data_IF_822897791850
#
_entry.id   IF_822897791850
#
_cell.length_a   1.000
_cell.length_b   1.000
_cell.length_c   1.000
_cell.angle_alpha   90.00
_cell.angle_beta   90.00
_cell.angle_gamma   90.00
#
_symmetry.space_group_name_H-M   'P 1'
#
loop_
_entity.id
_entity.type
_entity.pdbx_description
1 polymer ?
#
# COMPACT_ATOMS: atom_id res chain seq x y z
N UNK A 1 7.31 -52.65 -42.88
CA UNK A 1 8.83 -52.41 -42.53
C UNK A 1 9.65 -51.47 -42.73
N UNK A 2 9.91 -50.35 -42.08
CA UNK A 2 10.80 -48.98 -42.47
C UNK A 2 10.57 -48.33 -40.97
N UNK A 3 11.93 -48.73 -40.46
CA UNK A 3 12.41 -47.58 -39.31
C UNK A 3 12.62 -46.17 -39.59
N UNK A 4 12.49 -45.42 -39.39
CA UNK A 4 13.40 -44.24 -39.13
C UNK A 4 13.15 -43.56 -38.09
N UNK A 5 13.34 -43.45 -36.70
CA UNK A 5 13.38 -42.81 -35.88
C UNK A 5 14.76 -41.87 -35.72
N UNK A 6 14.87 -40.60 -36.41
CA UNK A 6 15.69 -39.57 -36.19
C UNK A 6 15.09 -38.44 -35.21
N UNK A 7 16.24 -38.72 -34.25
CA UNK A 7 16.43 -38.00 -33.14
C UNK A 7 17.16 -37.13 -34.04
N UNK A 8 16.35 -35.46 -33.44
CA UNK A 8 16.95 -34.23 -33.41
C UNK A 8 16.39 -33.18 -32.41
N UNK A 9 16.72 -32.06 -32.25
CA UNK A 9 16.45 -32.07 -30.91
C UNK A 9 15.41 -30.76 -30.64
N UNK A 10 15.62 -30.72 -28.78
CA UNK A 10 15.36 -29.60 -28.27
C UNK A 10 15.13 -27.83 -28.33
N UNK A 11 14.15 -27.30 -28.18
CA UNK A 11 14.10 -26.53 -27.09
C UNK A 11 12.38 -26.48 -26.57
N UNK A 12 12.80 -26.65 -25.18
CA UNK A 12 11.36 -26.52 -24.14
C UNK A 12 10.92 -25.04 -24.14
N UNK A 13 9.96 -24.64 -24.23
CA UNK A 13 9.17 -23.49 -24.39
C UNK A 13 9.94 -22.80 -22.94
N UNK A 14 10.98 -21.94 -22.88
CA UNK A 14 10.67 -21.40 -21.15
C UNK A 14 9.25 -21.00 -21.60
N UNK A 15 7.96 -20.92 -21.48
CA UNK A 15 6.69 -20.19 -21.27
C UNK A 15 6.52 -19.43 -19.85
N UNK A 16 6.53 -18.17 -20.45
CA UNK A 16 6.30 -16.83 -19.36
C UNK A 16 4.80 -17.90 -18.61
N UNK A 17 5.14 -18.05 -17.30
CA UNK A 17 3.82 -18.98 -16.70
C UNK A 17 2.94 -18.22 -17.13
N UNK A 18 1.29 -17.84 -17.08
CA UNK A 18 0.81 -17.66 -17.32
C UNK A 18 -0.40 -16.79 -16.37
N UNK A 19 0.09 -17.14 -15.06
CA UNK A 19 -0.26 -16.41 -13.69
C UNK A 19 0.58 -15.26 -12.84
N UNK A 20 1.24 -14.76 -13.34
CA UNK A 20 2.32 -13.75 -12.99
C UNK A 20 1.42 -12.62 -12.62
N UNK A 21 1.16 -12.41 -11.42
CA UNK A 21 0.50 -10.90 -10.83
C UNK A 21 1.40 -9.53 -11.68
N UNK A 22 0.60 -8.61 -11.43
CA UNK A 22 1.20 -7.27 -12.45
C UNK A 22 2.02 -6.24 -11.70
N UNK A 23 1.98 -6.96 -10.25
CA UNK A 23 2.58 -6.51 -9.03
C UNK A 23 4.02 -6.69 -9.44
N UNK A 24 4.29 -7.81 -8.90
CA UNK A 24 5.44 -9.03 -9.57
C UNK A 24 6.08 -8.58 -10.40
N UNK A 25 5.33 -8.41 -11.71
CA UNK A 25 6.26 -7.55 -13.18
C UNK A 25 6.47 -6.34 -12.79
N UNK A 26 6.12 -5.59 -12.02
CA UNK A 26 6.56 -4.01 -11.97
C UNK A 26 7.99 -3.95 -11.04
N UNK A 27 7.51 -4.72 -10.30
CA UNK A 27 9.03 -4.87 -9.03
C UNK A 27 9.97 -5.54 -9.61
N UNK A 28 10.11 -6.26 -10.86
CA UNK A 28 11.01 -7.53 -11.19
C UNK A 28 11.57 -6.25 -12.34
N UNK A 29 10.61 -5.67 -12.94
CA UNK A 29 10.79 -4.45 -13.96
C UNK A 29 12.29 -2.94 -13.30
N UNK A 30 11.66 -2.55 -12.30
CA UNK A 30 11.94 -1.77 -11.53
C UNK A 30 13.72 -2.42 -10.64
N UNK A 31 13.60 -4.14 -10.11
CA UNK A 31 14.81 -4.40 -10.00
C UNK A 31 15.76 -4.94 -11.47
N UNK A 32 15.31 -5.19 -12.25
CA UNK A 32 16.26 -5.40 -13.42
C UNK A 32 16.45 -4.18 -13.89
N UNK A 33 15.87 -3.23 -14.15
CA UNK A 33 16.29 -1.40 -14.41
C UNK A 33 17.68 -1.06 -13.59
N UNK A 34 17.99 -1.90 -12.34
CA UNK A 34 18.99 -1.39 -11.44
C UNK A 34 20.43 -2.49 -11.87
N UNK A 35 19.74 -3.64 -12.03
CA UNK A 35 20.74 -4.49 -11.43
C UNK A 35 20.98 -5.13 -13.56
N UNK A 36 19.91 -5.17 -14.54
CA UNK A 36 20.42 -5.74 -15.51
C UNK A 36 19.66 -5.46 -16.50
N UNK A 37 20.01 -4.28 -17.36
CA UNK A 37 19.33 -4.06 -18.50
C UNK A 37 18.98 -4.80 -19.81
N UNK A 38 19.81 -5.20 -19.64
CA UNK A 38 19.36 -6.60 -21.14
C UNK A 38 18.31 -7.04 -20.41
N UNK A 39 17.81 -7.97 -19.68
CA UNK A 39 16.97 -8.49 -18.95
C UNK A 39 15.61 -7.44 -19.01
N UNK A 40 15.69 -6.14 -18.37
CA UNK A 40 15.19 -4.95 -19.02
C UNK A 40 14.54 -4.94 -19.55
N UNK A 41 15.15 -4.66 -20.90
CA UNK A 41 14.61 -4.55 -22.49
C UNK A 41 13.88 -5.60 -22.58
N UNK A 42 14.48 -7.11 -22.58
CA UNK A 42 13.85 -8.42 -23.13
C UNK A 42 12.31 -8.22 -22.42
N UNK A 43 12.32 -8.21 -21.06
CA UNK A 43 10.27 -7.83 -20.51
C UNK A 43 10.08 -6.99 -21.21
N UNK A 44 10.71 -5.65 -21.51
CA UNK A 44 9.68 -4.40 -22.02
C UNK A 44 9.27 -4.87 -23.33
N UNK A 45 10.00 -5.23 -24.51
CA UNK A 45 9.47 -6.49 -25.50
C UNK A 45 8.23 -6.91 -25.46
N UNK A 46 8.55 -7.76 -24.74
CA UNK A 46 7.76 -8.76 -24.39
C UNK A 46 6.68 -8.38 -24.03
N UNK A 47 6.10 -7.27 -23.10
CA UNK A 47 5.20 -6.96 -22.42
C UNK A 47 4.52 -6.01 -23.65
N UNK A 48 5.27 -5.09 -24.34
CA UNK A 48 4.86 -4.49 -25.67
C UNK A 48 4.39 -5.11 -26.71
N UNK A 49 5.19 -6.57 -27.23
CA UNK A 49 4.19 -7.48 -28.01
C UNK A 49 2.94 -8.14 -27.62
N UNK A 50 2.67 -8.90 -26.25
CA UNK A 50 2.05 -9.61 -25.63
C UNK A 50 1.29 -9.33 -24.97
N UNK A 51 1.34 -7.89 -24.36
CA UNK A 51 0.11 -8.06 -23.29
C UNK A 51 -0.74 -6.91 -24.04
N UNK A 52 -2.08 -6.94 -23.35
CA UNK A 52 -3.12 -5.85 -23.61
C UNK A 52 -3.27 -5.18 -23.40
N UNK A 53 -3.81 -4.04 -24.10
CA UNK A 53 -3.98 -2.37 -23.22
C UNK A 53 -3.90 -2.24 -21.89
N UNK A 54 -5.23 -2.56 -21.38
CA UNK A 54 -6.05 -2.84 -19.91
C UNK A 54 -5.02 -3.27 -19.35
N UNK A 55 -4.04 -4.69 -19.46
CA UNK A 55 -3.56 -5.14 -18.68
C UNK A 55 -1.79 -4.31 -18.55
N UNK A 56 -1.49 -3.45 -20.09
CA UNK A 56 -0.35 -2.24 -19.42
C UNK A 56 -0.81 -1.43 -18.74
N UNK A 57 -1.99 -1.06 -18.43
CA UNK A 57 -2.74 0.39 -17.74
C UNK A 57 -2.25 -0.28 -16.47
N UNK A 58 -3.16 -1.15 -16.20
CA UNK A 58 -2.44 -1.71 -14.60
C UNK A 58 -1.45 -1.83 -14.01
N UNK A 59 -0.49 -1.99 -14.87
CA UNK A 59 1.30 -2.19 -14.56
C UNK A 59 1.95 -0.32 -14.58
N UNK A 60 1.00 0.36 -15.31
CA UNK A 60 1.52 1.73 -15.40
C UNK A 60 0.73 2.58 -13.70
N UNK A 61 0.17 1.86 -13.34
CA UNK A 61 -0.36 2.05 -11.85
C UNK A 61 0.65 1.48 -10.57
N UNK A 62 1.42 -0.01 -11.08
CA UNK A 62 1.69 -0.61 -10.37
C UNK A 62 3.39 0.18 -10.01
N UNK A 63 3.80 0.32 -11.51
CA UNK A 63 5.16 1.57 -11.96
C UNK A 63 5.05 2.82 -10.96
N UNK A 64 3.64 3.77 -11.03
CA UNK A 64 3.48 4.39 -10.41
C UNK A 64 3.73 4.56 -9.15
N UNK A 65 3.15 3.68 -8.39
CA UNK A 65 3.67 2.84 -6.89
C UNK A 65 4.67 2.95 -6.35
N UNK A 66 5.27 2.71 -7.50
CA UNK A 66 7.24 2.15 -7.23
C UNK A 66 7.94 3.44 -7.03
N UNK A 67 7.48 4.72 -7.81
CA UNK A 67 7.92 5.69 -8.15
C UNK A 67 8.66 5.86 -9.32
N UNK A 68 8.46 4.78 -10.50
CA UNK A 68 9.64 3.95 -11.23
C UNK A 68 9.15 4.86 -12.25
N UNK A 69 8.98 6.49 -12.70
CA UNK A 69 8.67 7.58 -13.68
C UNK A 69 9.40 7.17 -14.83
N UNK A 70 10.44 7.08 -15.17
CA UNK A 70 11.06 6.21 -16.37
C UNK A 70 10.60 5.07 -17.29
N UNK A 71 9.95 3.87 -16.29
CA UNK A 71 9.68 3.13 -16.53
C UNK A 71 7.75 2.83 -17.03
N UNK A 72 7.45 4.06 -16.34
CA UNK A 72 6.17 4.68 -16.59
C UNK A 72 6.29 5.26 -18.09
N UNK A 73 7.17 5.91 -18.28
CA UNK A 73 7.61 6.38 -19.83
C UNK A 73 7.51 5.79 -20.65
N UNK A 74 8.44 4.80 -20.45
CA UNK A 74 8.61 3.71 -21.16
C UNK A 74 6.98 2.83 -21.93
N UNK A 75 6.88 2.41 -20.41
CA UNK A 75 5.03 1.82 -20.85
C UNK A 75 4.18 2.08 -21.05
N UNK A 76 4.26 3.77 -21.15
CA UNK A 76 3.54 4.64 -21.78
C UNK A 76 3.40 4.89 -23.57
N UNK A 77 5.01 4.60 -24.28
CA UNK A 77 4.75 4.09 -25.34
C UNK A 77 4.40 3.16 -25.97
N UNK A 78 4.20 1.93 -25.53
CA UNK A 78 3.31 0.90 -25.75
C UNK A 78 1.91 0.79 -25.77
N UNK A 79 1.18 2.14 -25.36
CA UNK A 79 0.04 2.63 -25.34
C UNK A 79 -0.28 3.33 -26.82
N UNK A 80 -1.43 3.05 -27.71
CA UNK A 80 -1.79 3.96 -29.34
C UNK A 80 -1.71 5.32 -28.61
N UNK A 81 -1.39 5.94 -29.07
CA UNK A 81 -1.44 7.96 -28.52
C UNK A 81 -2.63 7.95 -28.44
N UNK A 82 -3.84 7.88 -29.16
CA UNK A 82 -5.17 8.39 -28.79
C UNK A 82 -6.09 8.10 -27.48
N UNK A 83 -4.94 6.91 -26.86
CA UNK A 83 -5.23 6.65 -25.59
C UNK A 83 -4.27 7.18 -24.39
N UNK A 84 -3.05 6.89 -25.02
CA UNK A 84 -1.66 7.87 -24.09
C UNK A 84 -1.95 8.92 -23.48
N UNK A 85 -2.34 10.41 -23.96
CA UNK A 85 -2.94 10.95 -23.72
C UNK A 85 -3.55 11.55 -22.06
N UNK A 86 -4.59 10.59 -22.02
CA UNK A 86 -5.53 9.86 -20.95
C UNK A 86 -4.32 9.82 -19.45
N UNK A 87 -3.32 8.70 -20.21
CA UNK A 87 -2.70 8.29 -18.89
C UNK A 87 -1.10 8.89 -18.63
N UNK A 88 -0.79 10.05 -19.23
CA UNK A 88 0.19 10.93 -19.39
C UNK A 88 0.38 11.71 -18.00
N UNK A 89 -0.13 12.14 -17.22
CA UNK A 89 0.05 12.38 -15.58
C UNK A 89 -0.14 11.62 -14.65
N UNK A 90 0.22 10.65 -15.44
CA UNK A 90 0.68 9.17 -14.24
C UNK A 90 2.43 9.23 -14.25
N UNK A 91 3.20 10.04 -15.08
CA UNK A 91 4.53 10.49 -14.99
C UNK A 91 4.80 11.39 -13.73
N UNK A 92 3.82 12.17 -13.68
CA UNK A 92 3.81 13.49 -12.71
C UNK A 92 3.54 12.66 -11.30
N UNK A 93 2.40 11.75 -11.44
CA UNK A 93 2.47 10.89 -9.80
C UNK A 93 3.49 10.26 -9.69
N UNK A 94 4.32 9.70 -10.02
CA UNK A 94 4.98 8.91 -10.45
C UNK A 94 6.57 9.70 -9.63
N UNK A 95 6.45 10.67 -10.18
CA UNK A 95 7.70 11.69 -9.79
C UNK A 95 7.74 12.29 -8.49
N UNK A 96 6.15 13.08 -8.49
CA UNK A 96 6.21 13.24 -6.58
C UNK A 96 6.41 11.99 -6.16
N UNK A 97 5.71 10.52 -6.20
CA UNK A 97 6.22 9.35 -5.20
C UNK A 97 7.95 9.35 -4.71
N UNK A 98 8.79 9.04 -6.51
CA UNK A 98 10.13 9.19 -6.25
C UNK A 98 10.45 10.22 -5.17
N UNK A 99 10.14 11.55 -5.74
CA UNK A 99 10.95 12.41 -4.88
C UNK A 99 10.72 11.89 -3.20
N UNK A 100 9.24 11.56 -2.72
CA UNK A 100 8.91 11.34 -1.40
C UNK A 100 9.79 10.40 -1.05
N UNK A 101 10.20 8.81 -1.96
CA UNK A 101 10.83 8.15 -1.44
C UNK A 101 12.26 8.23 -1.02
N UNK A 102 13.16 9.33 -2.34
CA UNK A 102 14.34 9.01 -2.31
C UNK A 102 14.70 9.96 -1.06
N UNK A 103 13.93 10.98 -0.54
CA UNK A 103 13.98 11.78 0.62
C UNK A 103 14.01 11.46 1.86
N UNK A 104 13.47 9.94 1.76
CA UNK A 104 13.55 9.28 2.97
C UNK A 104 15.11 8.22 3.03
N UNK A 105 15.42 7.52 1.77
CA UNK A 105 16.67 6.91 1.67
C UNK A 105 18.25 8.23 1.32
N UNK A 106 17.73 9.44 1.05
CA UNK A 106 18.84 10.27 1.10
C UNK A 106 18.56 11.41 1.35
N UNK A 107 19.71 11.81 1.97
CA UNK A 107 19.81 13.37 2.84
C UNK A 107 19.64 14.20 1.48
N UNK A 108 19.32 13.58 0.39
CA UNK A 108 19.29 14.76 -1.05
C UNK A 108 17.85 15.80 -0.78
N UNK A 109 18.36 16.83 -1.11
CA UNK A 109 17.11 17.97 -1.34
C UNK A 109 16.12 17.31 -2.36
N UNK A 110 14.58 17.72 -1.99
CA UNK A 110 13.51 17.24 -3.35
C UNK A 110 14.16 17.90 -4.31
N UNK A 111 14.02 17.24 -5.87
CA UNK A 111 14.18 17.82 -7.23
C UNK A 111 13.32 19.24 -6.88
N UNK A 112 14.07 20.40 -7.72
CA UNK A 112 13.63 21.72 -7.51
C UNK A 112 12.26 21.61 -7.80
N UNK A 113 11.33 20.78 -8.75
CA UNK A 113 10.72 20.91 -9.50
C UNK A 113 9.20 20.33 -8.93
N UNK A 114 9.36 19.72 -7.62
CA UNK A 114 8.19 18.80 -7.65
C UNK A 114 6.60 19.70 -7.08
N UNK A 115 7.23 21.67 -6.82
CA UNK A 115 6.26 22.47 -6.49
C UNK A 115 5.33 22.76 -7.83
N UNK A 116 5.76 22.96 -8.82
CA UNK A 116 5.52 23.11 -10.29
C UNK A 116 4.72 21.76 -10.83
N UNK A 117 5.25 20.66 -10.47
CA UNK A 117 4.40 18.97 -10.51
C UNK A 117 3.28 19.08 -9.86
N UNK A 118 3.22 19.58 -8.73
CA UNK A 118 2.14 19.62 -8.38
C UNK A 118 0.80 20.84 -8.99
N UNK A 119 1.07 21.67 -9.35
CA UNK A 119 0.54 23.29 -9.56
C UNK A 119 0.07 22.40 -11.22
N UNK A 120 0.37 21.89 -12.03
CA UNK A 120 0.27 20.66 -13.14
C UNK A 120 -0.38 19.88 -12.89
N UNK A 121 -0.33 18.97 -11.62
CA UNK A 121 -1.64 18.00 -11.22
C UNK A 121 -2.90 19.01 -10.86
N UNK A 122 -2.39 19.92 -9.91
CA UNK A 122 -3.55 20.82 -9.82
C UNK A 122 -4.46 21.12 -10.95
N UNK A 123 -4.21 21.64 -12.18
CA UNK A 123 -4.37 21.99 -13.22
C UNK A 123 -5.62 20.91 -13.55
N UNK A 124 -4.94 19.78 -13.48
CA UNK A 124 -6.14 18.24 -14.66
C UNK A 124 -7.72 18.87 -14.45
N UNK A 125 -8.52 18.47 -15.29
CA UNK A 125 -9.94 18.24 -15.12
C UNK A 125 -10.18 16.80 -14.04
N UNK A 126 -11.57 17.54 -13.80
CA UNK A 126 -11.88 16.16 -12.76
C UNK A 126 -12.07 14.77 -13.76
N UNK A 127 -12.26 14.78 -14.94
CA UNK A 127 -12.31 13.78 -15.78
C UNK A 127 -11.00 12.90 -15.75
N UNK A 128 -9.72 13.67 -16.09
CA UNK A 128 -8.17 13.17 -16.10
C UNK A 128 -7.67 12.92 -14.90
N UNK A 129 -8.20 13.76 -13.67
CA UNK A 129 -8.48 12.99 -12.13
C UNK A 129 -8.37 11.49 -12.07
N UNK A 130 -10.09 11.38 -12.30
CA UNK A 130 -10.54 10.41 -11.93
C UNK A 130 -9.95 8.90 -12.62
N UNK A 131 -9.37 9.23 -14.18
CA UNK A 131 -8.64 8.15 -14.22
C UNK A 131 -6.95 8.06 -14.32
N UNK A 132 -6.64 8.87 -13.20
CA UNK A 132 -5.48 8.81 -12.51
C UNK A 132 -5.31 8.28 -11.56
N UNK A 133 -6.31 8.94 -10.65
CA UNK A 133 -6.48 8.99 -8.91
C UNK A 133 -6.91 7.73 -8.94
N UNK A 134 -6.75 6.58 -9.73
CA UNK A 134 -6.98 5.09 -9.65
C UNK A 134 -6.04 3.94 -9.19
N UNK A 135 -6.45 3.20 -8.52
CA UNK A 135 -4.67 2.39 -8.33
C UNK A 135 -4.36 2.29 -6.91
N UNK A 136 -3.69 1.09 -6.92
CA UNK A 136 -2.81 0.82 -6.00
C UNK A 136 -1.85 2.20 -5.40
N UNK A 137 -1.37 2.43 -5.99
CA UNK A 137 -0.40 4.36 -5.73
C UNK A 137 -1.19 4.90 -5.21
N UNK A 138 -2.69 4.97 -5.11
CA UNK A 138 -3.44 6.02 -4.02
C UNK A 138 -3.02 6.46 -2.95
N UNK A 139 -2.65 4.89 -2.10
CA UNK A 139 -2.44 4.88 -0.82
C UNK A 139 -0.58 5.66 -0.29
N UNK A 140 -0.05 5.12 -1.22
CA UNK A 140 1.74 5.55 -1.32
C UNK A 140 1.28 7.23 -1.60
N UNK A 141 0.61 7.42 -2.39
CA UNK A 141 0.88 8.93 -2.91
C UNK A 141 0.20 10.03 -2.00
N UNK A 142 -0.49 9.13 -1.19
CA UNK A 142 -1.17 10.30 -0.13
C UNK A 142 -0.68 10.90 1.14
N UNK A 143 0.10 9.15 1.43
CA UNK A 143 1.16 8.70 2.83
C UNK A 143 2.14 9.92 2.33
N UNK A 144 3.03 9.85 1.20
CA UNK A 144 3.90 10.62 0.94
C UNK A 144 3.66 12.02 0.81
N UNK A 145 3.00 12.54 0.55
CA UNK A 145 2.98 13.59 -0.12
C UNK A 145 3.10 14.79 0.45
N UNK A 146 3.61 16.01 0.11
CA UNK A 146 4.37 16.79 0.75
C UNK A 146 3.68 17.75 2.10
N UNK A 147 3.70 18.11 2.73
CA UNK A 147 2.98 18.55 4.18
C UNK A 147 2.32 19.77 3.62
N UNK A 148 3.74 20.53 3.18
CA UNK A 148 3.03 21.90 2.61
C UNK A 148 2.01 22.08 1.30
N UNK A 149 2.16 21.15 0.64
CA UNK A 149 0.52 21.47 -0.36
C UNK A 149 -0.43 20.25 0.20
N UNK A 150 -0.81 19.93 0.72
CA UNK A 150 -1.59 19.18 1.75
C UNK A 150 -3.22 19.95 1.00
N UNK A 151 -3.01 21.17 1.07
CA UNK A 151 -4.16 22.04 0.42
C UNK A 151 -4.76 21.69 -1.07
N UNK A 152 -3.53 21.33 -1.51
CA UNK A 152 -4.01 21.57 -2.80
C UNK A 152 -4.49 19.86 -3.55
N UNK A 153 -3.24 18.42 -2.95
CA UNK A 153 -4.04 17.65 -2.80
C UNK A 153 -5.59 17.36 -2.45
N UNK A 154 -6.35 18.05 -0.97
CA UNK A 154 -7.16 18.26 -0.76
C UNK A 154 -8.54 18.78 -2.10
N UNK A 155 -7.65 19.80 -2.35
CA UNK A 155 -8.64 20.14 -3.82
C UNK A 155 -8.82 19.16 -5.16
N UNK A 156 -7.48 19.02 -5.07
CA UNK A 156 -7.97 17.63 -6.30
C UNK A 156 -8.92 16.76 -5.64
N UNK A 157 -8.69 16.29 -4.59
CA UNK A 157 -9.55 14.70 -4.28
C UNK A 157 -10.96 15.11 -4.72
N UNK A 158 -11.13 16.51 -3.85
CA UNK A 158 -12.57 17.20 -3.85
C UNK A 158 -13.44 16.89 -5.34
N UNK A 159 -12.52 17.45 -6.83
CA UNK A 159 -12.77 17.06 -7.83
C UNK A 159 -13.10 15.69 -8.24
N UNK A 160 -13.02 14.54 -7.85
CA UNK A 160 -13.35 13.25 -7.68
C UNK A 160 -15.09 13.25 -6.98
N UNK A 161 -14.99 13.81 -6.28
CA UNK A 161 -16.55 13.61 -5.55
C UNK A 161 -17.83 13.92 -6.11
N UNK A 162 -17.10 14.94 -7.34
CA UNK A 162 -18.59 14.98 -8.64
C UNK A 162 -19.29 13.64 -9.18
N UNK A 163 -18.07 12.80 -9.27
CA UNK A 163 -18.58 11.79 -9.75
C UNK A 163 -19.02 10.42 -8.92
N UNK A 164 -19.28 10.85 -7.19
CA UNK A 164 -19.69 10.19 -6.61
C UNK A 164 -18.85 9.29 -5.76
N UNK A 165 -17.11 9.33 -5.68
CA UNK A 165 -16.18 8.58 -5.34
C UNK A 165 -15.75 9.69 -3.88
N UNK A 166 -16.93 9.44 -3.21
CA UNK A 166 -16.24 9.59 -1.90
C UNK A 166 -15.41 8.68 -0.63
N UNK A 167 -15.05 7.64 -1.41
CA UNK A 167 -14.11 6.33 -1.16
C UNK A 167 -12.79 6.98 -0.81
N UNK A 168 -12.65 8.47 -2.08
CA UNK A 168 -11.25 8.20 -1.89
C UNK A 168 -11.09 9.92 -0.90
N UNK A 169 -11.88 10.62 -0.93
CA UNK A 169 -12.19 11.37 0.31
C UNK A 169 -11.90 11.16 1.48
N UNK A 170 -12.36 9.95 1.64
CA UNK A 170 -12.36 9.11 2.64
C UNK A 170 -11.09 8.49 3.34
N UNK A 171 -10.50 7.88 1.77
CA UNK A 171 -9.13 7.60 1.84
C UNK A 171 -8.09 8.15 2.12
N UNK A 172 -8.01 9.45 1.81
CA UNK A 172 -7.16 10.55 2.35
C UNK A 172 -7.82 11.49 3.39
N UNK A 173 -8.70 11.25 4.54
CA UNK A 173 -8.83 11.66 5.12
C UNK A 173 -7.83 10.49 6.64
N UNK A 174 -8.06 9.17 5.74
CA UNK A 174 -7.70 8.37 7.17
C UNK A 174 -5.99 8.02 6.80
N UNK A 175 -5.61 8.93 6.07
CA UNK A 175 -4.19 8.82 5.47
C UNK A 175 -3.74 9.93 6.64
N UNK A 176 -4.64 11.49 6.02
CA UNK A 176 -4.43 12.42 6.71
C UNK A 176 -4.46 12.27 8.59
N UNK A 177 -5.29 11.52 8.83
CA UNK A 177 -5.43 11.74 10.31
C UNK A 177 -4.05 10.24 11.17
N UNK A 178 -3.51 9.56 9.95
CA UNK A 178 -2.74 8.99 10.38
C UNK A 178 -1.10 9.51 10.29
N UNK A 179 -0.84 10.68 9.46
CA UNK A 179 0.30 11.74 9.22
C UNK A 179 0.18 12.50 10.75
N UNK A 180 -0.95 13.06 11.79
CA UNK A 180 -0.95 13.70 12.36
C UNK A 180 -1.87 15.19 12.01
N UNK A 181 -2.78 14.80 10.75
CA UNK A 181 -2.93 16.32 10.42
C UNK A 181 -4.70 16.09 10.17
N UNK A 182 -5.03 15.67 11.42
CA UNK A 182 -6.72 15.78 11.45
C UNK A 182 -7.10 17.19 11.68
N UNK A 183 -6.38 18.40 12.07
CA UNK A 183 -7.42 19.34 11.76
C UNK A 183 -7.64 19.77 10.20
N UNK A 184 -7.18 19.22 9.13
CA UNK A 184 -7.31 19.16 7.86
C UNK A 184 -8.99 17.98 7.11
N UNK A 185 -8.85 17.42 7.83
CA UNK A 185 -10.11 16.17 8.02
C UNK A 185 -11.55 16.79 7.50
N UNK A 186 -11.90 17.70 8.19
CA UNK A 186 -13.57 18.01 8.51
C UNK A 186 -13.41 18.05 6.76
N UNK A 187 -13.27 18.81 6.24
CA UNK A 187 -13.83 19.08 4.88
C UNK A 187 -13.62 18.13 3.74
N UNK A 188 -13.32 17.27 4.18
CA UNK A 188 -13.38 15.76 3.49
C UNK A 188 -14.79 14.52 3.75
N UNK A 189 -14.93 14.83 4.99
CA UNK A 189 -15.92 14.15 5.28
C UNK A 189 -17.13 13.83 4.60
N UNK A 190 -17.35 15.17 4.13
CA UNK A 190 -18.59 15.24 3.73
C UNK A 190 -19.99 15.12 3.92
N UNK A 191 -20.54 13.85 3.91
CA UNK A 191 -21.72 13.38 4.97
C UNK A 191 -21.72 12.68 6.42
N UNK A 192 -20.00 12.21 6.25
CA UNK A 192 -19.81 11.46 7.58
C UNK A 192 -19.59 12.08 8.73
N UNK A 193 -20.31 11.59 9.69
CA UNK A 193 -19.71 12.21 11.27
C UNK A 193 -18.28 12.05 11.82
N UNK A 194 -17.62 11.05 11.10
CA UNK A 194 -15.99 10.79 11.35
C UNK A 194 -15.56 9.79 10.40
N UNK A 195 -14.30 9.83 10.15
CA UNK A 195 -13.94 8.90 9.22
C UNK A 195 -13.98 7.27 9.53
N UNK A 196 -14.24 6.16 8.73
CA UNK A 196 -14.84 5.19 9.44
C UNK A 196 -13.09 3.96 9.70
N UNK A 197 -13.05 3.36 10.78
CA UNK A 197 -12.16 2.87 11.35
C UNK A 197 -11.48 2.17 9.62
N UNK A 198 -12.18 1.62 9.00
CA UNK A 198 -11.37 1.04 7.93
C UNK A 198 -10.57 1.56 7.02
N UNK A 199 -10.13 2.98 6.89
CA UNK A 199 -9.51 4.19 6.10
C UNK A 199 -8.51 4.23 7.36
N UNK A 200 -9.05 4.07 8.29
CA UNK A 200 -7.67 4.63 9.90
C UNK A 200 -6.80 3.43 10.00
N UNK A 201 -6.85 2.10 9.84
CA UNK A 201 -6.07 1.05 10.23
C UNK A 201 -5.57 0.65 9.62
N UNK A 202 -4.50 1.55 8.61
CA UNK A 202 -3.45 1.01 7.29
C UNK A 202 -3.90 -0.19 6.51
N UNK A 203 -3.14 -0.18 5.65
CA UNK A 203 -3.41 -1.23 4.60
C UNK A 203 -2.29 -2.60 4.88
N UNK A 204 -2.37 -3.72 4.17
CA UNK A 204 -1.09 -5.34 4.91
C UNK A 204 0.44 -4.50 3.92
N UNK A 205 -0.23 -3.60 3.35
CA UNK A 205 1.36 -3.37 2.46
C UNK A 205 1.86 -1.90 2.93
N UNK A 206 1.20 -1.09 3.97
CA UNK A 206 1.75 0.42 4.49
C UNK A 206 0.76 -0.06 5.79
N UNK A 207 1.06 -0.97 6.77
CA UNK A 207 0.99 -0.79 8.26
C UNK A 207 1.40 0.45 8.63
N UNK A 208 0.79 0.99 10.08
CA UNK A 208 0.97 1.85 10.77
C UNK A 208 1.99 1.61 11.33
N UNK A 209 3.02 2.92 11.17
CA UNK A 209 4.37 3.04 11.87
C UNK A 209 3.94 3.90 13.95
N UNK A 210 4.65 3.44 14.44
CA UNK A 210 4.31 3.94 15.71
C UNK A 210 3.82 5.06 15.80
N UNK A 211 4.26 6.28 15.11
CA UNK A 211 3.44 7.76 15.26
C UNK A 211 2.26 7.56 14.79
N UNK A 212 1.97 7.26 13.55
CA UNK A 212 0.78 6.90 12.74
C UNK A 212 -0.17 6.50 13.99
N UNK A 213 -0.01 4.97 14.18
CA UNK A 213 -0.82 4.80 14.97
C UNK A 213 -1.28 5.53 16.29
N UNK A 214 0.04 6.11 17.19
CA UNK A 214 -0.44 7.01 17.87
C UNK A 214 -1.23 8.34 17.67
N UNK A 215 -1.01 8.72 16.37
CA UNK A 215 -1.61 9.95 15.84
C UNK A 215 -3.28 9.35 15.66
N UNK A 216 -3.39 8.22 14.87
CA UNK A 216 -5.09 8.04 15.19
C UNK A 216 -5.93 7.52 16.60
N UNK A 217 -4.68 7.08 17.29
CA UNK A 217 -5.48 6.29 18.37
C UNK A 217 -5.50 7.87 19.12
N UNK A 218 -5.36 8.57 19.04
CA UNK A 218 -5.95 10.10 19.80
C UNK A 218 -6.54 10.69 18.96
N UNK A 219 -7.08 10.97 17.65
CA UNK A 219 -8.31 10.88 16.86
C UNK A 219 -9.20 10.00 17.43
N UNK A 220 -9.20 9.05 17.40
CA UNK A 220 -10.57 7.83 17.48
C UNK A 220 -10.95 8.00 18.90
N UNK A 221 -9.84 8.22 19.99
CA UNK A 221 -10.39 8.49 21.44
C UNK A 221 -11.36 9.48 21.47
N UNK A 222 -11.17 10.39 20.59
CA UNK A 222 -11.60 11.74 20.60
C UNK A 222 -13.10 11.60 20.16
N UNK A 223 -12.84 11.18 19.04
CA UNK A 223 -14.89 11.16 18.12
C UNK A 223 -15.17 9.92 18.18
N UNK A 224 -14.49 8.79 18.82
CA UNK A 224 -15.43 7.53 18.26
C UNK A 224 -14.82 6.47 19.25
N UNK A 225 -14.77 7.32 20.80
CA UNK A 225 -14.33 6.06 21.61
C UNK A 225 -14.66 4.58 21.96
N UNK A 226 -15.73 4.12 21.46
CA UNK A 226 -16.19 2.90 21.54
C UNK A 226 -15.76 1.98 20.44
N UNK A 227 -14.83 2.36 19.34
CA UNK A 227 -14.50 1.37 18.33
C UNK A 227 -12.97 1.84 18.16
N UNK A 228 -12.38 1.68 19.35
CA UNK A 228 -11.02 1.70 20.05
C UNK A 228 -10.73 0.31 19.72
N UNK A 229 -11.65 -0.73 20.55
CA UNK A 229 -11.09 -1.71 20.10
C UNK A 229 -11.22 -2.01 18.68
N UNK A 230 -12.27 -2.10 17.93
CA UNK A 230 -12.33 -2.28 16.48
C UNK A 230 -10.85 -1.79 15.50
N UNK A 231 -10.55 -0.24 16.11
CA UNK A 231 -9.11 0.31 15.54
C UNK A 231 -7.86 -0.94 15.99
N UNK A 232 -7.68 -1.28 16.99
CA UNK A 232 -6.80 -2.04 17.55
C UNK A 232 -6.75 -3.49 16.94
N UNK A 233 -7.56 -4.27 16.96
CA UNK A 233 -7.32 -5.22 16.25
C UNK A 233 -6.90 -4.96 14.75
N UNK A 234 -7.85 -4.65 14.13
CA UNK A 234 -7.61 -4.54 12.62
C UNK A 234 -6.35 -3.84 12.70
N UNK A 235 -5.10 -2.98 12.99
CA UNK A 235 -4.01 -2.37 13.22
C UNK A 235 -2.94 -3.78 13.35
N UNK A 236 -3.41 -4.48 14.35
CA UNK A 236 -2.83 -5.74 14.85
C UNK A 236 -2.64 -6.95 13.71
N UNK A 237 -3.92 -7.36 13.54
CA UNK A 237 -4.30 -8.13 12.51
C UNK A 237 -3.56 -7.41 10.95
N UNK A 238 -3.08 -6.04 10.52
CA UNK A 238 -2.38 -5.97 9.44
C UNK A 238 -1.31 -6.38 9.85
N UNK A 239 -0.53 -5.64 10.93
CA UNK A 239 0.81 -5.95 11.51
C UNK A 239 1.03 -7.33 11.09
N UNK A 240 0.39 -8.72 11.73
CA UNK A 240 0.60 -9.70 11.87
C UNK A 240 0.78 -10.44 10.68
N UNK A 241 -0.45 -9.70 9.81
CA UNK A 241 -0.47 -10.60 8.44
C UNK A 241 1.19 -10.31 7.26
N UNK A 242 1.90 -8.83 7.72
CA UNK A 242 2.78 -8.33 7.30
C UNK A 242 4.52 -9.22 7.40
N UNK A 243 5.49 -9.25 6.53
CA UNK A 243 6.52 -9.68 6.43
C UNK A 243 7.89 -8.87 7.07
N UNK A 244 7.45 -8.06 7.74
CA UNK A 244 8.17 -6.64 8.64
C UNK A 244 7.82 -7.50 10.42
N UNK A 245 8.69 -8.35 10.79
CA UNK A 245 9.03 -8.04 12.49
C UNK A 245 9.01 -7.02 13.56
N UNK A 246 9.51 -5.47 12.89
CA UNK A 246 9.61 -5.06 13.85
C UNK A 246 8.94 -3.64 13.83
N UNK A 247 7.63 -4.11 12.95
CA UNK A 247 6.75 -3.57 13.09
C UNK A 247 5.34 -4.16 13.76
N UNK A 248 5.27 -5.49 13.71
CA UNK A 248 4.43 -6.13 14.63
C UNK A 248 4.76 -6.07 16.27
N UNK A 249 6.84 -5.95 16.36
CA UNK A 249 6.71 -5.61 18.14
C UNK A 249 6.54 -4.52 18.21
N UNK A 250 6.67 -3.10 17.48
CA UNK A 250 6.27 -1.98 18.18
C UNK A 250 5.30 -2.03 18.52
N UNK A 251 3.92 -2.45 17.39
CA UNK A 251 2.73 -1.91 17.72
C UNK A 251 1.92 -2.59 18.66
N UNK A 252 2.33 -3.97 18.81
CA UNK A 252 2.07 -4.71 20.01
C UNK A 252 2.36 -4.28 21.76
N UNK A 253 3.62 -3.79 21.52
CA UNK A 253 4.29 -3.06 22.41
C UNK A 253 3.59 -1.64 22.50
N UNK A 254 3.09 -0.80 22.00
CA UNK A 254 2.61 0.63 22.17
C UNK A 254 0.59 -0.02 22.48
N UNK A 255 0.67 -1.40 22.04
CA UNK A 255 -1.11 -1.60 22.74
C UNK A 255 -0.67 -2.15 24.49
N UNK A 256 0.24 -2.90 24.03
CA UNK A 256 0.09 -4.08 25.83
C UNK A 256 0.74 -3.28 26.84
N UNK A 257 1.67 -2.09 26.65
CA UNK A 257 2.32 -1.56 27.88
C UNK A 257 1.83 -0.06 28.03
N UNK A 258 2.31 0.81 29.02
CA UNK A 258 1.99 1.91 29.08
C UNK A 258 2.15 2.86 28.40
N UNK A 259 1.14 3.78 27.73
CA UNK A 259 0.40 4.37 28.66
C UNK A 259 -1.13 3.52 28.77
N UNK A 260 -1.39 2.78 27.23
CA UNK A 260 -2.32 2.26 26.79
C UNK A 260 -2.66 1.00 27.98
N UNK A 261 -1.86 -0.02 28.12
CA UNK A 261 -2.00 -1.14 28.83
C UNK A 261 -3.00 -2.06 28.79
N UNK A 262 -3.41 -2.01 27.06
CA UNK A 262 -4.23 -3.05 26.57
C UNK A 262 -4.37 -4.73 27.20
N UNK A 263 -5.27 -5.57 27.50
CA UNK A 263 -5.26 -6.63 27.14
C UNK A 263 -6.03 -7.50 25.94
N UNK A 264 -5.08 -7.71 25.33
CA UNK A 264 -5.34 -8.36 23.82
C UNK A 264 -6.46 -9.32 23.58
N UNK A 265 -6.84 -9.96 24.25
CA UNK A 265 -7.79 -11.04 24.56
C UNK A 265 -9.22 -10.67 25.30
N UNK A 266 -9.05 -8.92 25.00
CA UNK A 266 -10.13 -8.16 25.35
C UNK A 266 -10.17 -7.06 23.90
N UNK A 267 -9.22 -6.81 23.58
CA UNK A 267 -9.57 -5.86 22.51
C UNK A 267 -9.48 -6.72 20.95
N UNK A 268 -8.83 -7.43 20.95
CA UNK A 268 -8.62 -8.20 19.25
C UNK A 268 -9.72 -9.68 19.40
N UNK A 269 -10.13 -9.89 18.02
CA UNK A 269 -11.06 -10.94 18.07
C UNK A 269 -10.63 -12.61 18.03
N UNK A 270 -11.33 -13.45 18.12
CA UNK A 270 -10.12 -14.56 18.12
C UNK A 270 -9.51 -14.76 16.57
N UNK A 271 -9.74 -14.57 15.30
CA UNK A 271 -8.91 -14.55 14.21
C UNK A 271 -7.66 -13.75 14.36
N UNK A 272 -7.50 -12.73 14.79
CA UNK A 272 -7.02 -11.69 14.95
C UNK A 272 -6.10 -12.78 16.48
N UNK A 273 -6.24 -12.82 17.12
CA UNK A 273 -5.26 -13.93 18.07
C UNK A 273 -4.53 -14.58 17.27
N UNK A 274 -5.45 -16.08 16.02
CA UNK A 274 -4.84 -16.64 15.65
C UNK A 274 -3.58 -15.97 15.12
N UNK A 275 -3.57 -15.48 14.35
CA UNK A 275 -2.94 -14.76 13.19
C UNK A 275 -1.53 -14.08 14.51
N UNK A 276 -2.30 -13.56 14.60
CA UNK A 276 -1.02 -12.66 15.69
C UNK A 276 -0.09 -13.50 16.43
N UNK A 277 -0.96 -14.74 17.89
CA UNK A 277 0.14 -15.51 17.99
C UNK A 277 1.00 -16.50 17.27
N UNK A 278 0.48 -16.90 15.83
CA UNK A 278 0.84 -17.53 14.88
C UNK A 278 2.61 -16.97 14.24
N UNK A 279 2.22 -15.68 14.28
CA UNK A 279 3.51 -14.70 13.96
C UNK A 279 4.22 -14.71 14.68
N UNK A 280 3.71 -14.10 15.85
CA UNK A 280 4.73 -14.10 17.12
C UNK A 280 5.74 -15.35 17.07
N UNK A 281 4.93 -16.71 16.92
CA UNK A 281 5.69 -17.96 17.77
C UNK A 281 6.30 -18.23 16.46
N UNK A 282 6.48 -18.10 15.39
CA UNK A 282 8.22 -18.33 14.52
C UNK A 282 8.93 -16.99 14.39
N UNK A 283 8.88 -16.36 15.01
CA UNK A 283 10.08 -14.57 15.27
C UNK A 283 10.82 -16.01 16.43
N UNK A 284 12.14 -15.35 16.22
CA UNK A 284 13.04 -16.40 16.80
C UNK A 284 13.48 -15.54 17.20
N UNK A 285 13.10 -13.75 17.91
CA UNK A 285 13.69 -12.46 18.73
C UNK A 285 12.58 -12.20 19.55
N UNK A 286 11.70 -13.08 19.77
CA UNK A 286 10.42 -12.49 20.26
C UNK A 286 10.66 -11.63 21.40
N UNK A 287 10.95 -10.16 22.12
CA UNK A 287 10.96 -9.36 22.97
C UNK A 287 10.12 -10.21 24.32
N UNK A 288 11.06 -9.90 25.50
CA UNK A 288 10.15 -10.64 26.99
C UNK A 288 8.67 -9.89 27.52
N UNK A 289 8.95 -8.70 26.93
CA UNK A 289 7.54 -7.97 26.91
C UNK A 289 6.11 -8.48 26.83
N UNK A 290 6.91 -8.66 25.24
CA UNK A 290 5.73 -8.98 24.18
C UNK A 290 5.42 -10.62 24.29
N UNK A 291 6.23 -11.47 24.66
CA UNK A 291 5.87 -12.98 25.30
C UNK A 291 4.99 -12.75 26.48
N UNK A 292 5.33 -12.16 27.49
CA UNK A 292 4.09 -11.95 28.91
C UNK A 292 3.17 -12.14 28.08
N UNK A 293 2.34 -10.66 27.04
CA UNK A 293 1.46 -10.60 26.63
C UNK A 293 0.83 -11.66 25.65
N UNK A 294 1.62 -13.10 25.16
CA UNK A 294 1.11 -13.68 24.79
C UNK A 294 0.67 -15.22 25.56
N UNK A 295 1.29 -15.27 26.73
CA UNK A 295 0.79 -16.52 27.61
C UNK A 295 -0.60 -16.54 27.80
N UNK A 296 -1.36 -15.28 27.95
CA UNK A 296 -2.96 -15.79 28.00
C UNK A 296 -3.70 -16.33 26.58
N UNK A 297 -2.84 -16.11 25.42
CA UNK A 297 -3.38 -16.07 24.43
C UNK A 297 -3.34 -17.69 24.00
N UNK A 298 -2.09 -18.42 24.24
CA UNK A 298 -1.22 -19.68 24.43
C UNK A 298 -2.61 -19.79 24.77
N UNK A 299 -2.80 -20.21 26.11
CA UNK A 299 -3.40 -20.38 26.61
C UNK A 299 -5.28 -21.03 26.43
N UNK A 300 -5.31 -20.00 25.89
CA UNK A 300 -7.22 -19.75 25.18
C UNK A 300 -6.91 -20.69 24.47
N UNK A 301 -6.02 -20.11 23.13
CA UNK A 301 -5.71 -21.13 22.09
C UNK A 301 -5.55 -22.94 21.97
N UNK A 302 -5.11 -22.82 22.80
CA UNK A 302 -4.64 -24.68 23.12
C UNK A 302 -6.06 -24.98 23.81
N UNK A 303 -6.72 -24.48 24.84
CA UNK A 303 -7.87 -25.41 25.58
C UNK A 303 -8.85 -25.04 24.38
N UNK A 304 -9.24 -24.26 23.43
CA UNK A 304 -10.06 -24.48 22.45
C UNK A 304 -9.85 -25.66 21.49
N UNK A 305 -8.75 -26.33 20.87
CA UNK A 305 -8.13 -27.07 20.35
C UNK A 305 -8.57 -28.72 21.01
N UNK A 306 -8.45 -28.59 22.47
CA UNK A 306 -8.39 -29.48 23.25
C UNK A 306 -9.79 -29.80 23.01
N UNK A 307 -11.30 -28.97 23.40
CA UNK A 307 -12.28 -29.08 22.92
C UNK A 307 -13.11 -29.24 22.04
N UNK A 308 -12.07 -29.31 20.64
CA UNK A 308 -12.55 -30.08 19.54
C UNK A 308 -12.23 -30.97 18.99
N UNK A 309 -11.02 -31.51 19.72
CA UNK A 309 -11.02 -33.02 19.48
C UNK A 309 -11.21 -33.82 20.62
N UNK A 310 -12.07 -33.99 21.33
CA UNK A 310 -13.31 -34.59 22.33
C UNK A 310 -14.84 -34.97 21.73
#
# INVERSE_FOLDING_TARGET
>A
MGSNSSEEPSVSQTGIQPTQKVSTTAESLVASQKIDPSDLENKLQLISDSWGRHKKVILLYNLVNLGADDLVERVLQFIPDNYRVTYEPLKKFALVIRSCLESVDAKLKAPENVKQIIQDLQSLSSNELFITMRGPHMDTLFRCWPADHISELISMTKKLSRFGFNSVSLQLAGVLINRGLSDKVSTLLENNETVPFTFLVGTLQNTLTEPAFLSTMEYVKTVDPNHIHNFVDHCLRNAALTSNDDDIFQLVRIVVSPPYGMDLLQVCIQPTLQVLYRRLKECKNLPKDILGAMVPISEKLNASTEKTSA
#
